data_IF_641061350705
#
_entry.id   IF_641061350705
#
_cell.length_a   1.000
_cell.length_b   1.000
_cell.length_c   1.000
_cell.angle_alpha   90.00
_cell.angle_beta   90.00
_cell.angle_gamma   90.00
#
_symmetry.space_group_name_H-M   'P 1'
#
loop_
_entity.id
_entity.type
_entity.pdbx_description
1 polymer ?
#
# COMPACT_ATOMS: atom_id res chain seq x y z
N UNK A 1 -22.96 18.03 -2.86
CA UNK A 1 -22.31 17.38 -3.91
C UNK A 1 -22.07 16.02 -3.74
N UNK A 2 -22.25 14.88 -4.87
CA UNK A 2 -21.67 13.94 -4.93
C UNK A 2 -20.86 12.99 -4.16
N UNK A 3 -21.35 12.00 -3.27
CA UNK A 3 -20.11 11.69 -2.47
C UNK A 3 -19.34 11.10 -3.19
N UNK A 4 -17.98 10.92 -2.76
CA UNK A 4 -17.00 9.96 -3.34
C UNK A 4 -16.16 9.50 -2.66
N UNK A 5 -16.03 7.85 -3.62
CA UNK A 5 -15.46 6.94 -2.60
C UNK A 5 -14.00 6.41 -3.11
N UNK A 6 -13.28 6.30 -1.68
CA UNK A 6 -11.42 6.05 -2.10
C UNK A 6 -11.48 4.85 -1.60
N UNK A 7 -10.66 3.85 -2.62
CA UNK A 7 -10.23 2.77 -2.16
C UNK A 7 -8.23 3.21 -1.78
N UNK A 8 -8.54 2.36 -0.24
CA UNK A 8 -7.14 2.09 0.03
C UNK A 8 -6.95 0.73 -0.22
N UNK A 9 -5.63 0.50 -0.87
CA UNK A 9 -4.87 -0.93 -0.75
C UNK A 9 -3.69 -0.75 0.76
N UNK A 10 -3.65 -1.16 1.38
CA UNK A 10 -2.83 -1.66 2.82
C UNK A 10 -1.84 -2.76 1.99
N UNK A 11 -0.30 -2.48 2.15
CA UNK A 11 0.38 -4.10 2.36
C UNK A 11 1.25 -3.27 3.31
N UNK A 12 2.40 -3.65 3.90
CA UNK A 12 3.52 -3.71 5.29
C UNK A 12 5.09 -3.57 4.76
N UNK A 13 5.26 -3.71 4.32
CA UNK A 13 6.61 -3.84 3.87
C UNK A 13 7.43 -2.84 3.52
N UNK A 14 6.33 -1.78 2.77
CA UNK A 14 6.64 -0.73 2.52
C UNK A 14 6.25 0.46 4.05
N UNK A 15 5.84 0.41 4.93
CA UNK A 15 5.42 1.13 5.84
C UNK A 15 6.51 1.85 6.82
N UNK A 16 5.85 2.99 7.57
CA UNK A 16 7.53 3.90 8.15
C UNK A 16 8.25 2.76 9.18
N UNK A 17 8.98 2.39 9.23
CA UNK A 17 9.57 1.59 10.31
C UNK A 17 10.23 0.57 10.18
N UNK A 18 9.34 -0.15 8.88
CA UNK A 18 9.65 -1.11 9.04
C UNK A 18 10.78 -1.82 7.77
N UNK A 19 12.12 -2.33 8.64
CA UNK A 19 13.08 -2.65 7.58
C UNK A 19 13.69 -4.25 7.33
N UNK A 20 13.37 -5.20 8.04
CA UNK A 20 13.71 -6.56 7.68
C UNK A 20 12.87 -7.36 7.89
N UNK A 21 12.80 -8.66 7.42
CA UNK A 21 11.78 -9.33 7.46
C UNK A 21 10.88 -10.33 8.56
N UNK A 22 11.78 -9.71 9.71
CA UNK A 22 11.08 -9.98 11.04
C UNK A 22 9.77 -9.51 11.21
N UNK A 23 9.64 -7.87 10.48
CA UNK A 23 8.17 -7.50 10.68
C UNK A 23 7.72 -7.99 9.55
N UNK A 24 7.73 -8.99 8.59
CA UNK A 24 6.73 -9.29 8.06
C UNK A 24 6.65 -10.92 8.67
N UNK A 25 6.55 -11.40 9.60
CA UNK A 25 6.60 -12.57 9.96
C UNK A 25 5.49 -12.98 10.97
N UNK A 26 4.38 -12.77 10.83
CA UNK A 26 3.09 -12.91 11.16
C UNK A 26 3.00 -13.39 12.53
N UNK A 27 3.62 -14.60 12.87
CA UNK A 27 3.97 -14.96 14.65
C UNK A 27 4.82 -13.61 15.42
N UNK A 28 5.69 -12.99 14.81
CA UNK A 28 6.64 -12.49 15.28
C UNK A 28 5.95 -10.78 16.34
N UNK A 29 6.81 -10.77 17.31
CA UNK A 29 6.54 -9.09 17.88
C UNK A 29 6.95 -7.94 17.26
N UNK A 30 7.68 -8.66 16.26
CA UNK A 30 8.08 -7.34 15.17
C UNK A 30 6.90 -7.22 13.82
N UNK A 31 6.50 -8.15 13.89
CA UNK A 31 5.29 -7.75 13.33
C UNK A 31 3.78 -6.87 14.33
N UNK A 32 3.45 -7.46 15.21
CA UNK A 32 2.48 -7.02 15.76
C UNK A 32 2.91 -4.81 15.74
N UNK A 33 4.47 -4.99 15.88
CA UNK A 33 4.93 -3.60 15.71
C UNK A 33 4.36 -2.80 14.60
N UNK A 34 5.00 -4.17 13.20
CA UNK A 34 4.83 -3.48 11.62
C UNK A 34 3.08 -3.10 11.83
N UNK A 35 2.14 -3.61 11.81
CA UNK A 35 1.12 -3.56 12.10
C UNK A 35 0.42 -2.20 12.87
N UNK A 36 1.11 -2.15 13.86
CA UNK A 36 0.54 -0.70 14.57
C UNK A 36 0.77 0.44 13.72
N UNK A 37 2.48 0.44 13.29
CA UNK A 37 3.29 1.24 12.53
C UNK A 37 2.29 1.49 11.14
N UNK A 38 1.74 0.43 10.76
CA UNK A 38 0.49 0.37 9.61
C UNK A 38 -0.68 0.98 9.86
N UNK A 39 -1.09 1.00 10.65
CA UNK A 39 -2.24 1.94 11.31
C UNK A 39 -1.86 3.25 11.64
N UNK A 40 -0.42 3.56 12.18
CA UNK A 40 -0.29 5.18 11.87
C UNK A 40 -0.31 5.43 10.52
N UNK A 41 0.88 5.35 9.86
CA UNK A 41 0.38 5.74 8.36
C UNK A 41 -0.87 5.67 7.31
N UNK A 42 -1.79 4.64 7.38
CA UNK A 42 -3.06 4.39 7.35
C UNK A 42 -3.94 5.43 7.56
N UNK A 43 -4.24 5.48 8.90
CA UNK A 43 -4.91 6.67 9.36
C UNK A 43 -4.43 8.42 9.60
N UNK A 44 -3.00 8.40 8.84
CA UNK A 44 -2.86 10.15 8.54
C UNK A 44 -3.28 10.14 7.00
N UNK A 45 -3.16 8.87 6.21
CA UNK A 45 -3.60 8.83 4.79
C UNK A 45 -4.73 9.56 4.36
N UNK A 46 -5.85 8.99 5.36
CA UNK A 46 -7.25 9.04 5.67
C UNK A 46 -7.69 10.60 6.11
N UNK A 47 -6.75 10.87 7.25
CA UNK A 47 -6.90 12.03 7.82
C UNK A 47 -6.96 13.21 6.68
N UNK A 48 -5.33 13.15 5.88
CA UNK A 48 -4.97 13.56 4.44
C UNK A 48 -6.53 14.04 3.73
N UNK A 49 -6.63 12.67 3.55
CA UNK A 49 -7.96 12.83 2.45
C UNK A 49 -9.09 13.13 2.91
N UNK A 50 -9.32 12.93 4.18
CA UNK A 50 -10.80 13.28 4.37
C UNK A 50 -10.56 15.54 4.49
N UNK A 51 -9.42 15.78 4.87
CA UNK A 51 -9.11 17.29 4.87
C UNK A 51 -9.11 17.38 3.48
N UNK A 52 -9.42 16.91 2.64
CA UNK A 52 -9.33 17.49 0.92
C UNK A 52 -10.75 17.49 0.65
N UNK A 53 -11.28 15.81 0.89
CA UNK A 53 -13.02 15.37 0.97
C UNK A 53 -13.42 15.12 2.08
N UNK A 54 -13.89 16.40 2.85
CA UNK A 54 -14.66 15.84 4.12
C UNK A 54 -15.51 15.04 3.69
N UNK A 55 -16.26 15.08 2.71
CA UNK A 55 -17.70 13.80 2.71
C UNK A 55 -16.96 12.13 1.93
N UNK A 56 -15.88 12.83 1.69
CA UNK A 56 -14.97 10.67 1.12
C UNK A 56 -15.48 9.98 1.61
N UNK A 57 -16.00 9.00 1.20
CA UNK A 57 -16.69 7.15 1.54
C UNK A 57 -15.08 6.88 1.96
N UNK A 58 -14.23 6.12 2.76
CA UNK A 58 -12.87 5.61 2.56
C UNK A 58 -13.50 4.04 2.81
N UNK A 59 -12.83 2.87 1.79
CA UNK A 59 -13.10 1.87 2.07
C UNK A 59 -11.48 1.14 1.97
N UNK A 60 -11.00 0.71 3.49
CA UNK A 60 -9.25 0.19 3.22
C UNK A 60 -9.80 -1.35 3.07
N UNK A 61 -8.78 -2.16 2.15
CA UNK A 61 -8.14 -2.92 1.62
C UNK A 61 -6.90 -3.20 2.40
N UNK A 62 -7.12 -4.38 3.50
CA UNK A 62 -5.72 -5.13 3.71
C UNK A 62 -5.47 -6.20 2.83
N UNK A 63 -4.10 -6.28 2.21
CA UNK A 63 -3.86 -6.55 1.20
C UNK A 63 -2.29 -7.20 1.22
N UNK A 64 -2.01 -7.13 2.57
CA UNK A 64 -0.58 -8.16 3.02
C UNK A 64 -1.23 -9.39 3.73
N UNK A 65 0.31 -10.24 3.36
CA UNK A 65 -0.03 -11.72 3.61
C UNK A 65 -1.59 -12.76 3.62
N UNK A 66 -2.19 -12.39 5.10
CA UNK A 66 -3.49 -13.46 5.04
C UNK A 66 -4.61 -12.20 5.03
N UNK A 67 -4.72 -11.20 4.30
CA UNK A 67 -5.42 -9.72 4.73
C UNK A 67 -6.16 -9.98 5.98
N UNK A 68 -6.04 -10.18 6.92
CA UNK A 68 -7.05 -10.29 8.39
C UNK A 68 -5.64 -9.02 9.17
N UNK A 69 -4.90 -8.67 9.09
CA UNK A 69 -3.85 -7.66 9.36
C UNK A 69 -4.74 -6.75 10.98
N UNK A 70 -5.27 -5.67 10.11
CA UNK A 70 -5.71 -4.72 10.61
C UNK A 70 -6.56 -4.82 11.94
N UNK A 71 -6.28 -4.17 13.28
CA UNK A 71 -7.24 -3.97 13.95
C UNK A 71 -7.77 -2.96 13.61
N UNK A 72 -9.99 -3.86 13.40
CA UNK A 72 -10.96 -2.44 13.63
C UNK A 72 -10.59 -1.46 14.82
N UNK A 73 -10.57 -1.94 15.69
CA UNK A 73 -10.75 -0.75 16.62
C UNK A 73 -9.98 0.31 16.57
N UNK A 74 -8.58 0.19 15.75
CA UNK A 74 -7.54 1.37 15.77
C UNK A 74 -8.13 1.68 14.63
N UNK A 75 -8.24 1.33 13.76
CA UNK A 75 -8.61 1.83 12.41
C UNK A 75 -9.79 3.33 12.55
N UNK A 76 -9.45 4.34 11.35
CA UNK A 76 -10.28 5.66 11.52
C UNK A 76 -11.23 5.20 11.21
N UNK A 77 -12.70 6.13 12.20
CA UNK A 77 -13.92 5.54 12.10
C UNK A 77 -14.86 6.62 11.14
N UNK A 78 -13.75 7.04 10.14
CA UNK A 78 -14.36 7.38 9.00
C UNK A 78 -14.20 6.47 7.64
N UNK A 79 -13.60 5.18 8.10
CA UNK A 79 -13.28 4.14 7.06
C UNK A 79 -14.34 2.64 7.47
N UNK A 80 -14.45 2.23 6.10
CA UNK A 80 -14.81 0.49 6.22
C UNK A 80 -13.39 -0.11 6.06
N UNK A 81 -13.51 -1.47 6.87
CA UNK A 81 -12.61 -2.70 6.55
C UNK A 81 -12.54 -3.70 5.71
N UNK A 82 -12.37 -4.06 4.61
CA UNK A 82 -12.24 -5.42 3.53
C UNK A 82 -11.28 -6.32 4.09
N UNK A 83 -11.07 -7.39 5.08
CA UNK A 83 -10.20 -8.60 5.17
C UNK A 83 -10.97 -10.08 4.76
N UNK A 84 -9.86 -10.67 4.18
CA UNK A 84 -10.04 -12.15 4.14
C UNK A 84 -9.54 -12.26 2.18
N UNK A 85 -8.82 -13.05 1.95
CA UNK A 85 -9.00 -13.05 0.24
C UNK A 85 -9.95 -13.31 -0.44
N UNK A 86 -10.67 -12.28 -1.24
CA UNK A 86 -11.75 -12.32 -1.54
C UNK A 86 -11.80 -13.21 -2.99
N UNK A 87 -12.59 -12.97 -4.01
CA UNK A 87 -13.26 -13.84 -5.44
C UNK A 87 -12.39 -13.75 -6.46
N UNK A 88 -11.26 -13.04 -6.28
CA UNK A 88 -10.40 -12.08 -7.84
C UNK A 88 -10.08 -11.11 -8.12
N UNK A 89 -10.41 -9.87 -7.04
CA UNK A 89 -9.56 -8.46 -7.19
C UNK A 89 -8.36 -8.23 -6.17
N UNK A 90 -8.15 -9.36 -5.13
CA UNK A 90 -6.84 -9.47 -4.38
C UNK A 90 -6.48 -8.45 -3.91
N UNK A 91 -5.34 -7.90 -4.26
CA UNK A 91 -4.90 -6.48 -3.38
C UNK A 91 -6.04 -5.50 -3.64
N UNK A 92 -6.77 -4.91 -4.88
CA UNK A 92 -7.87 -4.15 -4.99
C UNK A 92 -9.03 -4.28 -4.51
N UNK A 93 -9.80 -5.41 -4.02
CA UNK A 93 -11.13 -5.94 -3.64
C UNK A 93 -11.99 -4.95 -2.55
N UNK A 94 -13.04 -5.13 -3.94
CA UNK A 94 -13.90 -3.43 -3.27
C UNK A 94 -14.07 -2.49 -4.24
N UNK A 95 -13.15 -2.75 -5.30
CA UNK A 95 -12.73 -1.37 -6.43
C UNK A 95 -14.36 -1.88 -7.71
N UNK A 96 -14.59 -0.56 -8.05
CA UNK A 96 -15.81 -0.90 -8.81
C UNK A 96 -15.73 0.55 -9.97
N UNK A 97 -16.41 0.53 -10.78
CA UNK A 97 -16.84 1.89 -11.36
C UNK A 97 -17.06 3.21 -10.42
N UNK A 98 -17.41 2.79 -9.79
CA UNK A 98 -18.07 3.94 -8.72
C UNK A 98 -16.82 4.72 -7.79
N UNK A 99 -15.98 3.82 -7.57
CA UNK A 99 -14.53 4.20 -6.73
C UNK A 99 -13.84 5.89 -7.82
N UNK A 100 -13.74 6.07 -6.61
CA UNK A 100 -13.03 7.94 -7.66
C UNK A 100 -11.81 7.66 -7.97
N UNK A 101 -11.13 7.02 -7.06
CA UNK A 101 -9.64 6.92 -7.01
C UNK A 101 -9.08 5.72 -6.08
N UNK A 102 -7.88 5.04 -6.35
CA UNK A 102 -7.46 4.12 -5.55
C UNK A 102 -5.84 5.35 -4.67
N UNK A 103 -5.51 4.80 -3.79
CA UNK A 103 -4.72 5.08 -2.68
C UNK A 103 -3.87 3.88 -2.56
N UNK A 104 -2.43 3.88 -2.45
CA UNK A 104 -1.70 2.59 -1.54
C UNK A 104 -1.12 3.15 -0.80
N UNK A 105 -0.94 2.04 0.07
CA UNK A 105 -0.28 2.65 1.33
C UNK A 105 0.61 1.55 2.20
N UNK A 106 1.70 1.60 2.58
CA UNK A 106 2.72 0.74 2.76
C UNK A 106 3.37 -0.29 1.94
N UNK A 107 3.23 0.25 0.41
CA UNK A 107 3.91 -0.75 -0.99
C UNK A 107 4.90 -0.30 -1.02
N UNK A 108 5.94 -1.10 -1.37
CA UNK A 108 7.08 -1.84 -1.82
C UNK A 108 7.44 -1.74 -3.25
N UNK A 109 9.10 -1.71 -3.54
CA UNK A 109 9.26 -2.54 -4.67
C UNK A 109 9.47 -3.60 -5.19
N UNK A 110 9.03 -3.90 -6.63
CA UNK A 110 9.10 -5.22 -6.96
C UNK A 110 9.93 -6.05 -6.60
N UNK A 111 10.39 -7.16 -7.10
CA UNK A 111 11.22 -8.54 -6.66
C UNK A 111 12.81 -8.23 -7.90
N UNK A 112 12.51 -7.39 -8.77
CA UNK A 112 13.33 -7.19 -10.02
C UNK A 112 14.16 -5.60 -9.21
N UNK A 113 14.22 -5.10 -8.32
CA UNK A 113 14.37 -4.25 -7.34
C UNK A 113 15.93 -4.42 -6.81
N UNK A 114 16.61 -5.30 -7.30
CA UNK A 114 18.25 -5.86 -6.64
C UNK A 114 17.77 -5.64 -5.15
N UNK A 115 18.59 -4.19 -4.98
CA UNK A 115 18.84 -4.25 -3.35
C UNK A 115 17.46 -3.20 -2.20
N UNK A 116 16.46 -3.12 -3.19
CA UNK A 116 15.12 -2.35 -2.56
C UNK A 116 15.10 -3.12 -0.91
N UNK A 117 14.10 -1.99 -0.07
CA UNK A 117 14.21 -3.06 1.08
C UNK A 117 12.63 -3.91 0.97
N UNK A 118 12.63 -4.96 1.60
CA UNK A 118 11.84 -6.21 1.59
C UNK A 118 11.17 -6.08 -0.26
N UNK A 119 12.23 -5.85 -1.18
CA UNK A 119 11.51 -6.05 -2.41
C UNK A 119 11.32 -7.54 -2.89
N UNK A 120 9.85 -7.44 -3.53
CA UNK A 120 9.65 -9.27 -3.86
C UNK A 120 8.26 -8.80 -4.85
N UNK A 121 7.42 -9.81 -5.34
CA UNK A 121 6.57 -9.79 -6.16
C UNK A 121 5.35 -10.95 -5.90
N UNK A 122 4.79 -10.48 -5.21
CA UNK A 122 3.44 -11.76 -4.64
C UNK A 122 4.23 -12.67 -3.24
N UNK A 123 5.72 -13.24 -3.78
CA UNK A 123 6.64 -14.02 -3.31
C UNK A 123 8.24 -13.82 -4.00
N UNK A 124 8.87 -13.80 -2.53
CA UNK A 124 10.54 -13.55 -2.74
C UNK A 124 10.80 -14.90 -3.47
N UNK A 125 10.13 -16.14 -4.35
CA UNK A 125 10.58 -16.48 -5.36
C UNK A 125 10.63 -16.25 -6.81
N UNK A 126 9.69 -15.15 -6.72
CA UNK A 126 9.22 -14.40 -8.38
C UNK A 126 10.31 -13.32 -8.05
N UNK A 127 11.39 -13.64 -9.61
CA UNK A 127 12.64 -12.41 -9.82
C UNK A 127 11.84 -11.20 -10.57
N UNK A 128 10.98 -11.47 -11.65
CA UNK A 128 9.94 -11.10 -12.20
C UNK A 128 8.31 -11.15 -12.51
N UNK A 129 7.61 -10.02 -13.11
CA UNK A 129 6.42 -10.35 -13.28
C UNK A 129 6.37 -9.33 -14.76
N UNK A 130 6.03 -9.79 -15.85
CA UNK A 130 5.69 -8.92 -16.64
C UNK A 130 4.48 -9.07 -17.31
N UNK A 131 3.78 -7.54 -18.12
CA UNK A 131 2.34 -7.80 -18.99
C UNK A 131 2.82 -6.70 -19.78
N UNK A 132 2.70 -7.26 -20.80
CA UNK A 132 2.68 -6.49 -22.19
C UNK A 132 4.24 -6.30 -22.59
N UNK A 133 5.00 -6.92 -22.23
CA UNK A 133 6.86 -6.50 -21.99
C UNK A 133 6.86 -5.83 -21.21
N UNK A 134 6.40 -4.99 -20.06
CA UNK A 134 7.08 -4.36 -19.36
C UNK A 134 6.69 -5.49 -17.98
N UNK A 135 7.84 -5.01 -17.26
CA UNK A 135 8.06 -5.41 -15.52
C UNK A 135 6.94 -4.89 -14.69
N UNK A 136 6.62 -5.36 -14.12
CA UNK A 136 5.42 -4.76 -13.04
C UNK A 136 5.46 -5.75 -11.89
N UNK A 137 5.73 -4.56 -10.56
CA UNK A 137 5.41 -4.91 -9.13
C UNK A 137 3.72 -4.78 -8.81
N UNK A 138 3.94 -5.47 -7.32
CA UNK A 138 1.98 -4.87 -7.04
C UNK A 138 1.61 -3.78 -6.68
N UNK A 139 2.25 -2.96 -7.14
CA UNK A 139 1.24 -1.92 -7.40
C UNK A 139 1.14 -1.69 -8.80
N UNK A 140 2.08 -2.10 -9.50
CA UNK A 140 1.48 -2.04 -10.88
C UNK A 140 0.17 -2.94 -11.29
N UNK A 141 0.72 -3.91 -10.47
CA UNK A 141 -0.49 -5.43 -11.02
C UNK A 141 -2.15 -4.28 -10.39
N UNK A 142 -1.42 -3.90 -8.77
CA UNK A 142 -3.36 -3.10 -8.73
C UNK A 142 -4.17 -2.10 -9.32
N UNK A 143 -2.79 -1.28 -9.92
CA UNK A 143 -3.00 -0.26 -10.84
C UNK A 143 -3.62 -1.22 -12.80
N UNK A 144 -3.47 -2.01 -12.72
CA UNK A 144 -3.70 -2.97 -13.90
C UNK A 144 -4.96 -3.16 -13.54
N UNK A 145 -5.64 -3.78 -12.52
CA UNK A 145 -6.98 -4.03 -11.87
C UNK A 145 -7.93 -2.87 -11.75
N UNK A 146 -6.84 -1.64 -11.16
CA UNK A 146 -7.77 -0.44 -10.92
C UNK A 146 -8.10 0.06 -12.48
N UNK A 147 -7.46 0.01 -13.42
CA UNK A 147 -7.52 0.68 -14.98
C UNK A 147 -8.83 0.11 -15.85
N UNK A 148 -8.80 -1.74 -15.23
CA UNK A 148 -9.67 -2.34 -15.61
C UNK A 148 -10.84 -1.89 -15.32
N UNK A 149 -10.95 -0.80 -14.26
CA UNK A 149 -12.44 -0.45 -13.66
C UNK A 149 -12.86 1.22 -14.28
N UNK A 150 -11.41 1.76 -15.29
CA UNK A 150 -11.32 3.10 -15.28
C UNK A 150 -11.14 4.09 -14.47
N UNK A 151 -10.35 3.06 -13.04
CA UNK A 151 -10.06 4.21 -11.82
C UNK A 151 -8.94 3.97 -11.81
N UNK A 152 -8.62 5.30 -11.59
CA UNK A 152 -6.93 6.11 -11.43
C UNK A 152 -6.11 5.68 -9.73
N UNK A 153 -5.09 5.26 -9.89
CA UNK A 153 -4.15 5.13 -8.74
C UNK A 153 -3.66 6.77 -8.66
N UNK A 154 -3.96 7.51 -7.84
CA UNK A 154 -3.24 9.09 -7.28
C UNK A 154 -2.47 9.20 -6.42
N UNK A 155 -2.13 8.31 -5.74
CA UNK A 155 -1.17 7.91 -4.19
C UNK A 155 -0.64 6.87 -3.87
N UNK A 156 0.61 6.92 -3.54
CA UNK A 156 1.76 5.85 -3.24
C UNK A 156 2.29 6.43 -1.99
N UNK A 157 2.18 5.56 -0.65
CA UNK A 157 3.39 5.85 0.06
C UNK A 157 3.99 4.52 0.70
N UNK A 158 5.23 4.68 0.77
CA UNK A 158 6.14 3.71 0.64
C UNK A 158 7.48 3.95 0.68
N UNK A 159 8.39 3.31 0.47
CA UNK A 159 9.91 3.08 0.27
C UNK A 159 10.01 4.16 -0.55
N UNK A 160 11.05 4.87 -1.02
CA UNK A 160 11.79 5.73 -2.26
C UNK A 160 11.85 4.98 -3.14
N UNK A 161 12.16 3.89 -3.33
CA UNK A 161 12.31 2.88 -4.59
C UNK A 161 10.98 2.64 -4.65
N UNK A 162 9.72 2.15 -4.14
CA UNK A 162 8.40 1.75 -4.41
C UNK A 162 7.88 3.29 -5.20
N UNK A 163 8.14 4.40 -4.55
CA UNK A 163 7.70 5.94 -5.24
C UNK A 163 8.42 5.83 -6.65
N UNK A 164 9.19 5.96 -6.79
CA UNK A 164 9.98 5.95 -7.83
C UNK A 164 9.66 4.77 -8.89
N UNK A 165 9.27 3.50 -8.59
CA UNK A 165 8.88 2.55 -10.09
C UNK A 165 6.98 2.87 -10.06
N UNK A 166 6.07 3.43 -8.76
CA UNK A 166 5.14 4.18 -9.14
C UNK A 166 4.91 4.97 -9.91
N UNK A 167 5.83 5.87 -10.10
CA UNK A 167 5.25 7.34 -10.61
C UNK A 167 5.76 6.68 -11.99
N UNK A 168 6.70 6.05 -12.77
CA UNK A 168 7.06 5.35 -13.85
C UNK A 168 5.28 4.64 -14.63
N UNK A 169 4.73 4.13 -13.52
CA UNK A 169 3.12 3.45 -13.41
C UNK A 169 1.96 4.14 -13.92
N UNK A 170 1.84 4.87 -12.80
CA UNK A 170 1.04 5.65 -12.80
C UNK A 170 1.35 7.22 -12.85
N UNK A 171 0.91 8.20 -14.55
CA UNK A 171 1.38 9.44 -14.81
C UNK A 171 0.61 10.39 -13.75
N UNK A 172 1.43 11.14 -13.23
CA UNK A 172 0.30 12.00 -11.98
C UNK A 172 0.08 12.24 -10.70
N UNK A 173 0.72 10.69 -10.52
CA UNK A 173 0.70 9.96 -8.65
C UNK A 173 1.54 10.87 -8.03
N UNK A 174 0.68 11.02 -6.69
CA UNK A 174 1.28 11.70 -5.38
C UNK A 174 2.10 10.60 -4.82
N UNK A 175 3.71 10.26 -4.61
CA UNK A 175 4.31 9.96 -3.95
C UNK A 175 4.96 10.16 -2.62
N UNK A 176 5.03 9.32 -1.70
CA UNK A 176 5.34 10.14 -0.42
C UNK A 176 6.36 8.51 0.03
N UNK A 177 8.05 9.04 0.21
CA UNK A 177 8.74 8.33 0.71
C UNK A 177 8.61 8.36 2.29
N UNK A 178 7.99 7.30 3.07
CA UNK A 178 8.36 7.01 4.56
C UNK A 178 9.38 6.73 4.75
N UNK A 179 10.13 6.10 4.36
CA UNK A 179 11.80 5.64 4.17
C UNK A 179 12.43 5.33 3.40
N UNK A 180 13.95 5.94 3.45
CA UNK A 180 14.66 5.31 1.87
C UNK A 180 15.29 3.99 2.58
N UNK A 181 15.35 3.48 1.58
CA UNK A 181 15.79 1.64 1.56
C UNK A 181 17.45 2.22 1.28
N UNK A 182 18.15 1.37 1.99
CA UNK A 182 19.62 1.11 1.85
C UNK A 182 20.14 -0.11 1.77
N UNK A 183 18.93 -1.01 1.81
CA UNK A 183 19.80 -2.35 1.25
C UNK A 183 18.00 -3.32 1.33
N UNK A 184 18.69 -4.83 1.41
CA UNK A 184 17.40 -5.83 1.52
C UNK A 184 16.10 -5.84 2.79
N UNK A 185 17.58 -5.66 3.84
CA UNK A 185 16.89 -5.39 5.22
C UNK A 185 17.65 -4.42 5.56
N UNK A 186 17.74 -3.40 5.21
CA UNK A 186 18.33 -2.21 6.04
C UNK A 186 17.51 -0.64 5.47
N UNK A 187 16.75 0.05 5.98
CA UNK A 187 16.41 1.16 5.78
C UNK A 187 16.49 2.48 6.51
N UNK A 188 16.14 3.62 6.19
CA UNK A 188 16.17 4.90 7.09
C UNK A 188 15.00 5.65 7.40
N UNK A 189 13.97 5.30 8.19
CA UNK A 189 13.14 5.49 8.35
C UNK A 189 12.80 7.24 9.05
N UNK A 190 11.54 7.63 8.69
CA UNK A 190 10.89 8.94 9.23
C UNK A 190 10.59 8.62 10.38
N UNK A 191 10.89 9.24 11.51
CA UNK A 191 9.75 9.19 12.50
C UNK A 191 8.05 9.14 12.70
N UNK A 192 7.38 7.95 13.25
CA UNK A 192 6.08 8.18 12.79
C UNK A 192 5.42 9.38 12.83
N UNK A 193 5.90 10.37 13.69
CA UNK A 193 5.12 11.82 13.91
C UNK A 193 5.47 12.69 12.57
N UNK A 194 6.50 12.43 12.25
CA UNK A 194 7.01 13.09 10.59
C UNK A 194 6.60 12.61 9.69
N UNK A 195 6.32 11.24 9.52
CA UNK A 195 5.55 10.39 8.30
C UNK A 195 4.04 10.81 8.74
N UNK A 196 3.11 11.01 9.32
CA UNK A 196 2.03 11.08 10.00
C UNK A 196 1.74 12.65 9.59
#
# INVERSE_FOLDING_TARGET
MAVRRYLISVDLEGVTGVATRHFADTTGKRYELAVAYLHSDLNAVIEGLLAADPTAEVLVRDAHCNADNLDLRLLHPRASLIQGWGTGLYMVEGISPEVTAVLLVGYHAGGHSGTAVLAHTFSGHLREVRVGGRTIDEAGLAGLHAGHFEVPVIFLAGDDQAVAAARECFPGLTGVAVKRSLARDCSASLSLREAS
#
